data_IF_518920912601
#
_entry.id   IF_518920912601
#
_cell.length_a   1.000
_cell.length_b   1.000
_cell.length_c   1.000
_cell.angle_alpha   90.00
_cell.angle_beta   90.00
_cell.angle_gamma   90.00
#
_symmetry.space_group_name_H-M   'P 1'
#
loop_
_entity.id
_entity.type
_entity.pdbx_description
1 polymer ?
#
# COMPACT_ATOMS: atom_id res chain seq x y z
N UNK A 1 23.89 -47.91 2.67
CA UNK A 1 25.39 -47.70 1.91
C UNK A 1 25.51 -46.23 2.24
N UNK A 2 26.15 -46.00 3.36
CA UNK A 2 27.51 -45.08 3.17
C UNK A 2 27.77 -43.85 2.26
N UNK A 3 27.86 -42.92 2.79
CA UNK A 3 29.16 -41.96 3.91
C UNK A 3 28.34 -40.72 4.54
N UNK A 4 28.65 -40.12 5.81
CA UNK A 4 29.45 -39.71 6.54
C UNK A 4 30.67 -39.48 6.35
N UNK A 5 31.61 -38.45 5.73
CA UNK A 5 32.38 -37.92 6.18
C UNK A 5 32.75 -35.99 5.59
N UNK A 6 32.85 -35.40 6.54
CA UNK A 6 34.01 -35.22 6.97
C UNK A 6 33.60 -33.40 7.56
N UNK A 7 33.81 -33.91 9.16
CA UNK A 7 34.61 -32.51 10.26
C UNK A 7 35.94 -32.23 9.57
N UNK A 8 35.79 -30.98 9.63
CA UNK A 8 37.21 -30.44 10.05
C UNK A 8 36.87 -28.50 10.04
N UNK A 9 37.07 -28.75 11.42
CA UNK A 9 37.20 -27.67 12.56
C UNK A 9 38.84 -26.46 11.87
N UNK A 10 38.31 -25.04 11.91
CA UNK A 10 39.35 -24.46 11.88
C UNK A 10 39.01 -23.34 12.84
N UNK A 11 39.30 -23.38 13.84
CA UNK A 11 39.52 -22.33 14.37
C UNK A 11 40.52 -21.46 13.92
N UNK A 12 40.11 -20.00 13.61
CA UNK A 12 40.81 -19.14 14.01
C UNK A 12 40.64 -17.70 14.49
N UNK A 13 41.30 -18.03 16.14
CA UNK A 13 41.50 -16.78 16.85
C UNK A 13 42.55 -15.81 16.40
N UNK A 14 41.63 -14.24 15.69
CA UNK A 14 42.37 -13.44 15.98
C UNK A 14 42.06 -12.27 17.00
N UNK A 15 43.33 -11.94 17.80
CA UNK A 15 42.42 -10.79 18.83
C UNK A 15 43.15 -9.78 17.89
N UNK A 16 42.31 -9.12 17.69
CA UNK A 16 42.35 -7.29 17.48
C UNK A 16 42.23 -6.40 18.39
N UNK A 17 43.58 -5.61 18.52
CA UNK A 17 43.77 -4.72 20.22
C UNK A 17 42.99 -3.50 20.01
N UNK A 18 42.37 -2.82 20.86
CA UNK A 18 41.49 -1.83 21.10
C UNK A 18 42.66 -0.87 21.24
N UNK A 19 42.63 0.33 20.30
CA UNK A 19 43.68 1.76 20.99
C UNK A 19 42.70 2.23 21.99
N UNK A 20 42.44 2.95 22.85
CA UNK A 20 42.08 3.77 24.00
C UNK A 20 42.82 5.41 23.18
N UNK A 21 41.59 5.94 22.79
CA UNK A 21 41.86 7.23 22.81
C UNK A 21 41.43 8.06 23.63
N UNK A 22 41.79 9.06 24.19
CA UNK A 22 41.86 9.53 25.25
C UNK A 22 41.19 10.94 25.07
N UNK A 23 40.36 11.33 25.90
CA UNK A 23 39.80 12.91 26.11
C UNK A 23 39.85 14.05 25.08
N UNK A 24 38.93 14.84 24.86
CA UNK A 24 39.26 16.17 24.74
C UNK A 24 38.23 16.62 24.60
N UNK A 25 38.05 17.47 25.88
CA UNK A 25 36.79 18.62 26.44
C UNK A 25 36.79 19.39 25.71
N UNK A 26 35.56 19.82 25.16
CA UNK A 26 35.00 21.37 25.01
C UNK A 26 33.22 21.08 24.73
N UNK A 27 32.83 22.13 25.48
CA UNK A 27 31.46 22.60 25.53
C UNK A 27 31.33 22.79 24.03
N UNK A 28 30.70 22.25 23.58
CA UNK A 28 29.41 22.94 22.46
C UNK A 28 27.61 22.32 22.11
N UNK A 29 27.02 23.05 21.98
CA UNK A 29 25.76 23.01 22.11
C UNK A 29 25.39 21.37 21.70
N UNK A 30 24.55 20.62 22.37
CA UNK A 30 24.13 19.76 21.93
C UNK A 30 22.54 20.27 21.19
N UNK A 31 22.77 20.62 20.11
CA UNK A 31 21.70 20.75 19.11
C UNK A 31 21.31 18.99 18.98
N UNK A 32 20.42 18.46 20.13
CA UNK A 32 19.09 17.50 19.72
C UNK A 32 18.49 17.46 18.18
N UNK A 33 19.12 16.87 17.13
CA UNK A 33 18.38 16.93 16.04
C UNK A 33 17.34 15.84 16.62
N UNK A 34 16.35 16.07 17.26
CA UNK A 34 15.45 15.25 17.15
C UNK A 34 14.84 14.84 15.25
N UNK A 35 15.61 13.93 14.94
CA UNK A 35 14.55 12.92 13.38
C UNK A 35 13.49 12.35 14.64
N UNK A 36 12.51 13.80 13.99
CA UNK A 36 11.04 12.94 14.01
C UNK A 36 11.36 12.14 13.00
N UNK A 37 11.22 10.78 12.81
CA UNK A 37 10.76 9.63 11.78
C UNK A 37 9.36 9.77 11.57
N UNK A 38 9.48 10.96 10.49
CA UNK A 38 8.29 10.72 10.50
C UNK A 38 7.90 9.36 9.51
N UNK A 39 6.21 8.62 9.94
CA UNK A 39 6.04 7.38 9.25
C UNK A 39 6.36 7.40 7.55
N UNK A 40 7.08 6.57 7.14
CA UNK A 40 7.34 6.52 5.39
C UNK A 40 5.90 6.12 5.46
N UNK A 41 5.17 6.90 4.25
CA UNK A 41 4.39 6.44 3.81
C UNK A 41 4.28 6.23 3.11
N UNK A 42 3.73 4.26 2.80
CA UNK A 42 4.55 3.58 1.37
C UNK A 42 3.88 4.67 0.33
N UNK A 43 4.65 4.53 -0.47
CA UNK A 43 3.98 5.41 -2.00
C UNK A 43 3.32 4.08 -2.19
N UNK A 44 1.97 5.06 -2.99
CA UNK A 44 0.97 4.40 -3.73
C UNK A 44 1.51 3.71 -4.91
N UNK A 45 1.40 2.47 -5.07
CA UNK A 45 2.48 1.73 -6.22
C UNK A 45 1.11 2.18 -7.70
N UNK A 46 1.68 2.40 -8.64
CA UNK A 46 0.93 2.56 -9.54
C UNK A 46 1.90 2.27 -10.92
N UNK A 47 0.70 1.33 -12.03
CA UNK A 47 0.81 0.53 -12.79
C UNK A 47 0.10 0.81 -14.00
N UNK A 48 0.90 0.37 -15.19
CA UNK A 48 -0.31 0.36 -16.46
C UNK A 48 -0.27 1.52 -17.32
N UNK A 49 -0.05 2.89 -16.85
CA UNK A 49 -0.60 3.98 -17.04
C UNK A 49 -1.45 4.14 -18.15
N UNK A 50 -0.90 3.22 -19.66
CA UNK A 50 -2.33 3.14 -20.75
C UNK A 50 -3.32 2.45 -20.70
N UNK A 51 -3.18 1.57 -19.86
CA UNK A 51 -4.33 0.44 -20.01
C UNK A 51 -5.48 0.55 -19.56
N UNK A 52 -6.55 0.23 -20.01
CA UNK A 52 -8.01 0.21 -19.32
C UNK A 52 -8.52 -0.90 -19.17
N UNK A 53 -9.09 -1.64 -18.02
CA UNK A 53 -9.26 -2.30 -17.26
C UNK A 53 -11.04 -2.18 -17.03
N UNK A 54 -11.64 -3.69 -16.92
CA UNK A 54 -12.94 -3.59 -16.42
C UNK A 54 -12.41 -4.60 -14.91
N UNK A 55 -13.97 -4.38 -14.54
CA UNK A 55 -13.65 -5.41 -12.92
C UNK A 55 -13.82 -7.02 -13.34
N UNK A 56 -14.09 -7.10 -14.51
CA UNK A 56 -13.95 -8.57 -15.18
C UNK A 56 -12.38 -8.76 -15.38
N UNK A 57 -11.88 -8.06 -15.59
CA UNK A 57 -10.45 -8.30 -15.86
C UNK A 57 -9.09 -8.84 -14.69
N UNK A 58 -10.16 -7.98 -13.72
CA UNK A 58 -9.81 -8.24 -12.37
C UNK A 58 -10.17 -9.45 -11.91
N UNK A 59 -11.35 -10.14 -12.06
CA UNK A 59 -12.08 -11.30 -11.75
C UNK A 59 -10.99 -12.48 -12.99
N UNK A 60 -10.76 -12.58 -13.72
CA UNK A 60 -9.89 -13.41 -14.75
C UNK A 60 -8.70 -13.58 -13.96
N UNK A 61 -8.01 -12.82 -12.67
CA UNK A 61 -6.67 -12.99 -12.42
C UNK A 61 -6.96 -13.96 -10.97
N UNK A 62 -8.22 -14.59 -10.93
CA UNK A 62 -8.76 -15.22 -9.81
C UNK A 62 -9.48 -13.73 -8.63
N UNK A 63 -9.53 -12.82 -8.42
CA UNK A 63 -10.49 -12.13 -7.73
C UNK A 63 -11.58 -12.76 -8.29
N UNK A 64 -12.77 -12.64 -6.71
CA UNK A 64 -13.59 -13.42 -6.83
C UNK A 64 -15.36 -12.05 -6.38
N UNK A 65 -15.40 -11.81 -7.70
CA UNK A 65 -16.27 -10.56 -7.76
C UNK A 65 -17.62 -11.10 -7.06
N UNK A 66 -17.96 -10.20 -6.01
CA UNK A 66 -19.33 -10.40 -5.30
C UNK A 66 -20.54 -9.45 -5.28
N UNK A 67 -20.09 -8.53 -4.99
CA UNK A 67 -20.96 -7.00 -5.09
C UNK A 67 -20.79 -6.15 -5.37
N UNK A 68 -22.11 -5.16 -6.34
CA UNK A 68 -21.60 -3.83 -6.77
C UNK A 68 -21.91 -2.73 -5.29
N UNK A 69 -21.10 -2.03 -5.74
CA UNK A 69 -21.47 -1.02 -4.45
C UNK A 69 -21.97 0.11 -5.06
N UNK A 70 -22.42 1.44 -4.27
CA UNK A 70 -23.10 2.12 -4.80
C UNK A 70 -22.02 3.73 -5.11
N UNK A 71 -21.58 3.96 -6.03
CA UNK A 71 -21.09 4.91 -6.93
C UNK A 71 -21.19 6.50 -6.22
N UNK A 72 -22.48 6.54 -5.69
CA UNK A 72 -23.13 7.77 -5.49
C UNK A 72 -22.03 8.68 -4.84
N UNK A 73 -21.19 8.49 -4.40
CA UNK A 73 -20.34 9.42 -3.12
C UNK A 73 -18.83 9.22 -3.55
N UNK A 74 -18.19 8.55 -4.81
CA UNK A 74 -17.35 8.50 -5.84
C UNK A 74 -17.11 9.15 -6.73
N UNK A 75 -16.60 10.62 -7.00
CA UNK A 75 -16.38 11.30 -8.37
C UNK A 75 -15.74 10.40 -9.48
N UNK A 76 -16.37 10.96 -10.62
CA UNK A 76 -15.94 10.15 -12.01
C UNK A 76 -16.02 8.39 -11.89
N UNK A 77 -16.08 7.89 -10.95
CA UNK A 77 -15.94 6.54 -11.15
C UNK A 77 -17.28 5.89 -11.94
N UNK A 78 -17.15 4.76 -12.50
CA UNK A 78 -17.65 4.24 -13.53
C UNK A 78 -18.52 3.21 -13.01
N UNK A 79 -17.39 2.22 -12.31
CA UNK A 79 -18.40 1.13 -11.49
C UNK A 79 -17.35 1.12 -9.89
N UNK A 80 -18.20 0.34 -9.02
CA UNK A 80 -17.21 0.10 -7.53
C UNK A 80 -18.09 -1.60 -7.68
N UNK A 81 -16.99 -2.21 -7.09
CA UNK A 81 -17.32 -4.08 -6.80
C UNK A 81 -16.57 -4.28 -5.53
N UNK A 82 -17.14 -4.59 -4.92
CA UNK A 82 -16.67 -5.52 -3.90
C UNK A 82 -16.56 -6.77 -4.27
N UNK A 83 -15.37 -7.64 -3.49
CA UNK A 83 -15.43 -9.17 -3.83
C UNK A 83 -14.14 -9.25 -2.97
N UNK A 84 -13.30 -10.72 -3.28
CA UNK A 84 -12.32 -11.11 -2.13
C UNK A 84 -11.27 -11.73 -3.12
N UNK A 85 -9.68 -11.74 -2.72
CA UNK A 85 -8.92 -11.98 -3.41
C UNK A 85 -7.70 -13.07 -2.14
N UNK A 86 -7.94 -14.20 -2.33
CA UNK A 86 -7.13 -14.99 -1.68
C UNK A 86 -7.31 -14.42 -0.11
N UNK A 87 -9.25 -15.06 0.32
CA UNK A 87 -9.73 -14.70 1.64
C UNK A 87 -9.68 -13.42 2.19
N UNK A 88 -9.03 -11.87 1.40
CA UNK A 88 -8.85 -10.56 2.05
C UNK A 88 -10.07 -10.04 1.20
N UNK A 89 -10.58 -9.11 1.62
CA UNK A 89 -11.42 -7.95 0.91
C UNK A 89 -10.85 -7.04 -0.38
N UNK A 90 -11.26 -7.13 -1.15
CA UNK A 90 -10.92 -6.13 -2.16
C UNK A 90 -11.87 -5.47 -2.74
N UNK A 91 -11.85 -4.12 -2.90
CA UNK A 91 -12.62 -3.36 -3.71
C UNK A 91 -11.66 -2.86 -4.70
N UNK A 92 -12.16 -3.03 -5.79
CA UNK A 92 -12.18 -2.15 -7.32
C UNK A 92 -13.47 -1.31 -7.75
N UNK A 93 -12.48 -0.03 -7.78
CA UNK A 93 -13.10 1.33 -9.19
C UNK A 93 -12.61 1.48 -10.02
N UNK A 94 -13.99 1.23 -10.80
CA UNK A 94 -13.46 1.31 -12.00
C UNK A 94 -13.47 2.83 -12.66
N UNK A 95 -12.32 3.42 -13.24
CA UNK A 95 -12.48 4.84 -13.82
C UNK A 95 -12.84 4.94 -15.57
N UNK A 96 -12.55 6.11 -15.89
CA UNK A 96 -12.37 5.95 -17.43
C UNK A 96 -10.77 5.97 -18.00
N UNK A 97 -10.17 6.15 -17.01
CA UNK A 97 -8.73 6.08 -17.27
C UNK A 97 -8.24 6.60 -16.28
N UNK A 98 -6.64 6.25 -16.11
CA UNK A 98 -5.77 6.38 -14.85
C UNK A 98 -5.49 7.87 -14.58
N UNK A 99 -5.57 8.82 -15.60
CA UNK A 99 -5.73 10.21 -15.18
C UNK A 99 -6.65 10.28 -13.89
N UNK A 100 -8.38 10.03 -14.40
CA UNK A 100 -9.44 10.06 -13.60
C UNK A 100 -9.45 9.39 -12.54
N UNK A 101 -8.55 8.19 -12.73
CA UNK A 101 -8.69 7.59 -11.29
C UNK A 101 -7.88 8.28 -10.08
N UNK A 102 -6.57 8.81 -10.51
CA UNK A 102 -5.64 9.60 -9.47
C UNK A 102 -6.37 11.27 -9.29
N UNK A 103 -6.93 12.34 -10.34
CA UNK A 103 -7.26 12.87 -10.00
C UNK A 103 -8.77 12.79 -9.18
N UNK A 104 -9.79 11.88 -9.39
CA UNK A 104 -10.64 12.28 -9.04
C UNK A 104 -11.24 11.23 -7.62
N UNK A 105 -9.95 9.72 -7.58
CA UNK A 105 -10.58 9.01 -7.04
C UNK A 105 -9.64 8.56 -6.31
N UNK A 106 -8.38 9.31 -6.08
CA UNK A 106 -6.93 8.70 -5.41
C UNK A 106 -7.32 9.66 -3.90
N UNK A 107 -7.83 10.61 -3.97
CA UNK A 107 -7.83 11.60 -2.45
C UNK A 107 -9.03 10.66 -1.66
N UNK A 108 -9.92 9.98 -2.25
CA UNK A 108 -11.13 9.21 -1.76
C UNK A 108 -10.61 7.94 -1.32
N UNK A 109 -9.72 7.07 -2.04
CA UNK A 109 -8.35 6.26 -1.55
C UNK A 109 -7.70 6.60 -0.71
N UNK A 110 -6.95 7.76 -0.69
CA UNK A 110 -6.11 7.60 0.85
C UNK A 110 -6.92 8.08 1.98
N UNK A 111 -8.57 8.57 2.15
CA UNK A 111 -9.38 8.70 2.92
C UNK A 111 -9.80 7.57 3.76
N UNK A 112 -10.37 6.62 2.74
CA UNK A 112 -10.43 5.56 2.68
C UNK A 112 -9.56 4.11 3.26
N UNK A 113 -8.44 4.41 2.92
CA UNK A 113 -6.93 3.33 3.58
C UNK A 113 -6.02 4.08 4.60
N UNK A 114 -7.02 5.42 5.40
CA UNK A 114 -6.49 6.39 6.44
C UNK A 114 -4.95 6.59 6.19
N UNK A 115 -4.59 6.77 4.43
CA UNK A 115 -3.35 7.31 4.95
C UNK A 115 -3.48 8.77 4.55
N UNK A 116 -4.57 9.55 4.37
CA UNK A 116 -5.26 10.87 5.16
C UNK A 116 -6.13 10.85 6.07
N UNK A 117 -5.21 11.94 7.33
CA UNK A 117 -5.98 11.95 8.33
C UNK A 117 -6.98 13.28 7.86
N UNK A 118 -8.19 13.14 8.29
CA UNK A 118 -9.52 13.80 8.11
C UNK A 118 -9.74 15.53 8.21
N UNK A 119 -8.41 15.98 8.58
CA UNK A 119 -8.44 17.21 9.21
C UNK A 119 -8.36 18.09 8.26
N UNK A 120 -7.97 18.04 6.93
CA UNK A 120 -7.91 19.14 5.96
C UNK A 120 -9.28 19.23 5.21
N UNK A 121 -10.36 18.37 5.50
CA UNK A 121 -11.61 18.24 4.72
C UNK A 121 -12.35 18.53 5.21
N UNK A 122 -12.38 18.64 7.02
CA UNK A 122 -13.92 19.16 7.77
C UNK A 122 -13.98 20.69 7.69
N UNK A 123 -13.46 21.19 7.48
CA UNK A 123 -13.36 22.87 6.78
C UNK A 123 -14.24 23.23 6.01
N UNK A 124 -14.55 22.38 4.93
CA UNK A 124 -15.27 22.52 3.49
C UNK A 124 -16.89 21.84 3.82
N UNK A 125 -16.88 21.18 4.39
CA UNK A 125 -18.24 20.70 4.51
C UNK A 125 -18.78 19.43 4.33
N UNK A 126 -17.47 18.97 3.19
CA UNK A 126 -18.48 18.03 2.06
C UNK A 126 -17.90 16.63 2.51
N UNK A 127 -17.52 16.42 3.48
CA UNK A 127 -17.30 15.03 3.48
C UNK A 127 -17.68 14.50 5.64
N UNK A 128 -18.99 14.96 5.59
CA UNK A 128 -19.62 14.51 7.05
C UNK A 128 -20.40 13.00 6.59
N UNK A 129 -20.58 12.44 5.34
CA UNK A 129 -21.42 11.38 4.82
C UNK A 129 -20.75 10.57 3.94
N UNK A 130 -19.38 10.54 3.79
CA UNK A 130 -18.62 9.63 2.82
C UNK A 130 -18.37 8.14 3.72
N UNK A 131 -19.55 7.90 4.39
CA UNK A 131 -19.30 6.76 4.73
C UNK A 131 -19.67 5.46 3.72
N UNK A 132 -18.61 5.00 3.12
CA UNK A 132 -19.09 3.42 2.12
C UNK A 132 -19.94 2.30 2.88
N UNK A 133 -20.58 2.34 2.18
CA UNK A 133 -21.58 1.02 3.06
C UNK A 133 -20.77 0.24 2.95
N UNK A 134 -19.56 0.00 2.66
CA UNK A 134 -18.42 -1.41 3.06
C UNK A 134 -18.24 -1.39 5.04
N UNK A 135 -18.50 -2.46 5.49
CA UNK A 135 -18.16 -2.58 6.84
C UNK A 135 -16.47 -2.93 6.74
N UNK A 136 -15.80 -3.22 5.84
CA UNK A 136 -14.44 -3.13 5.31
C UNK A 136 -13.61 -2.21 5.89
N UNK A 137 -12.71 -1.65 6.42
CA UNK A 137 -11.45 -0.81 6.67
C UNK A 137 -10.87 -1.29 5.37
N UNK A 138 -10.48 -0.94 4.58
CA UNK A 138 -8.51 -0.74 3.92
C UNK A 138 -7.95 0.01 4.16
N UNK A 139 -6.36 -0.73 4.30
CA UNK A 139 -5.24 0.42 4.95
C UNK A 139 -4.44 0.36 3.50
N UNK A 140 -4.71 -0.02 2.30
CA UNK A 140 -3.49 0.32 1.58
C UNK A 140 -4.47 0.27 0.00
N UNK A 141 -3.94 0.79 -0.75
CA UNK A 141 -4.53 0.75 -2.20
C UNK A 141 -3.87 0.61 -3.36
N UNK A 142 -3.69 -0.03 -4.48
CA UNK A 142 -2.98 0.83 -5.58
C UNK A 142 -3.50 1.02 -6.80
N UNK A 143 -2.87 1.90 -7.78
CA UNK A 143 -3.23 2.20 -8.70
C UNK A 143 -3.19 1.65 -10.16
N UNK A 144 -3.63 0.79 -10.94
CA UNK A 144 -3.42 -0.05 -11.77
C UNK A 144 -4.37 0.33 -13.69
N UNK A 145 -3.50 0.73 -14.23
CA UNK A 145 -4.89 1.44 -15.71
C UNK A 145 -5.77 2.50 -15.03
N UNK A 146 -6.77 2.76 -15.59
CA UNK A 146 -7.71 3.19 -14.84
C UNK A 146 -8.29 2.80 -13.72
N UNK A 147 -8.10 1.31 -13.03
CA UNK A 147 -8.13 1.27 -11.55
C UNK A 147 -7.66 1.22 -10.40
N UNK A 148 -8.69 1.71 -9.06
CA UNK A 148 -8.36 1.46 -8.05
C UNK A 148 -8.35 0.35 -7.24
N UNK A 149 -7.43 -0.11 -6.86
CA UNK A 149 -7.57 -1.62 -5.89
C UNK A 149 -7.75 -1.51 -3.90
N UNK A 150 -8.33 -1.45 -3.56
CA UNK A 150 -8.35 -0.99 -2.00
C UNK A 150 -8.23 -2.69 -2.13
N UNK A 151 -6.84 -2.88 -0.70
CA UNK A 151 -6.76 -4.02 0.08
C UNK A 151 -6.78 -4.15 1.18
N UNK A 152 -7.73 -5.60 1.58
CA UNK A 152 -7.77 -5.01 3.24
C UNK A 152 -6.52 -4.55 4.56
N UNK A 153 -5.20 -5.06 4.12
CA UNK A 153 -4.43 -4.70 5.16
C UNK A 153 -3.04 -4.17 4.85
N UNK A 154 -2.61 -5.08 3.59
CA UNK A 154 -1.12 -4.70 3.07
C UNK A 154 -1.21 -5.39 1.62
N UNK A 155 -0.61 -3.95 1.14
CA UNK A 155 -0.14 -4.16 -0.85
C UNK A 155 0.00 -5.56 -1.20
N UNK A 156 1.00 -6.41 -0.38
CA UNK A 156 1.12 -8.08 -0.71
C UNK A 156 -0.20 -8.42 -0.78
N UNK A 157 -1.18 -8.89 -0.14
CA UNK A 157 -2.24 -8.76 -0.13
C UNK A 157 -3.08 -9.13 -1.57
N UNK A 158 -3.00 -8.47 -2.33
CA UNK A 158 -3.33 -7.64 -3.69
C UNK A 158 -2.16 -7.47 -4.88
N UNK A 159 -0.70 -7.82 -4.44
CA UNK A 159 -0.25 -7.94 -5.65
C UNK A 159 -0.34 -9.20 -6.54
N UNK A 160 -0.78 -10.45 -6.15
CA UNK A 160 -1.35 -11.23 -7.73
C UNK A 160 -2.02 -10.78 -8.46
N UNK A 161 -2.63 -9.95 -8.13
CA UNK A 161 -3.76 -8.73 -8.75
C UNK A 161 -2.79 -8.42 -9.68
N UNK A 162 -2.03 -7.05 -9.05
CA UNK A 162 -1.90 -6.21 -9.47
C UNK A 162 -0.41 -6.61 -10.60
N UNK A 163 -0.23 -8.02 -10.27
CA UNK A 163 1.20 -7.96 -11.16
C UNK A 163 -0.12 -9.07 -12.55
N UNK A 164 -1.08 -9.29 -12.03
CA UNK A 164 -1.45 -10.53 -12.93
C UNK A 164 -2.73 -9.75 -14.01
N UNK A 165 -2.83 -8.55 -13.68
CA UNK A 165 -3.95 -7.84 -14.96
C UNK A 165 -2.74 -7.16 -15.81
N UNK A 166 -3.60 -7.34 -16.89
CA UNK A 166 -3.21 -7.10 -18.33
C UNK A 166 -1.82 -7.66 -19.04
N UNK A 167 -1.73 -9.27 -18.56
CA UNK A 167 -0.79 -10.70 -18.58
C UNK A 167 -1.58 -11.33 -19.74
#
# INVERSE_FOLDING_TARGET
>A
MHNIKFLLLLVVLAAISIPAVACGSSNGDESVSDSVVEPEIDAVQMTLPDSVFTADDVAAVGWKKSKELSSETLPGVSSVWYGFYQQRDVEVRVYESQMKAISLGQELADLHSGRRKPSSMIDSGAITNAQTNTRTSYLTYAIVGNLILLCEIKIEDCQGLIDGIGK
#
